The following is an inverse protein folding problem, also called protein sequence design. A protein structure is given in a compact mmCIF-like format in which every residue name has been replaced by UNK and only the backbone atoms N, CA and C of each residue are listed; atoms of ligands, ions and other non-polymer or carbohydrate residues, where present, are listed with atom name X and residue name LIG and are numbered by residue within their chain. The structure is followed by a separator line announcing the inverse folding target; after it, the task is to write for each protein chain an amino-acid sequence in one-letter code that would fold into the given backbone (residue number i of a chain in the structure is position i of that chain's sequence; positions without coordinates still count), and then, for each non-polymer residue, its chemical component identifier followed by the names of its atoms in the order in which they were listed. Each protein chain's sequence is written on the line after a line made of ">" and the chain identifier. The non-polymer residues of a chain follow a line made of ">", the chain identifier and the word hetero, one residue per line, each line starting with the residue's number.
data_IF_704445529593
#
_entry.id   IF_704445529593
#
_cell.length_a   1.000
_cell.length_b   1.000
_cell.length_c   1.000
_cell.angle_alpha   90.00
_cell.angle_beta   90.00
_cell.angle_gamma   90.00
#
_symmetry.space_group_name_H-M   'P 1'
#
loop_
_entity.id
_entity.type
_entity.pdbx_description
1 polymer ?
#
# COMPACT_ATOMS: atom_id res chain seq x y z
N UNK A 1 1.13 21.58 21.05
CA UNK A 1 1.78 21.07 20.79
C UNK A 1 2.43 19.71 21.03
N UNK A 2 2.44 18.39 20.98
CA UNK A 2 2.75 17.47 21.42
C UNK A 2 4.55 17.89 21.16
N UNK A 3 5.26 17.11 22.35
CA UNK A 3 6.67 17.38 22.64
C UNK A 3 6.98 15.96 21.63
N UNK A 4 8.16 16.44 20.72
CA UNK A 4 8.59 15.25 20.15
C UNK A 4 9.85 14.84 20.92
N UNK A 5 9.57 13.64 21.84
CA UNK A 5 10.30 13.25 22.48
C UNK A 5 11.81 12.16 21.45
N UNK A 6 13.15 12.48 22.06
CA UNK A 6 14.15 11.57 21.16
C UNK A 6 14.53 10.49 22.66
N UNK A 7 14.50 9.27 21.85
CA UNK A 7 15.47 8.24 23.18
C UNK A 7 17.09 8.87 23.12
N UNK A 8 17.26 9.57 21.95
CA UNK A 8 18.92 10.13 22.33
C UNK A 8 18.64 11.43 23.15
N UNK A 9 19.60 11.46 24.16
CA UNK A 9 19.87 12.89 25.10
C UNK A 9 19.94 13.62 23.95
N UNK A 10 21.25 13.06 23.55
CA UNK A 10 22.18 14.57 22.39
C UNK A 10 21.40 14.90 21.37
N UNK A 11 20.50 13.99 20.83
CA UNK A 11 19.56 14.40 19.72
C UNK A 11 18.47 15.26 19.95
N UNK A 12 17.81 15.07 21.47
CA UNK A 12 17.22 16.02 21.62
C UNK A 12 17.13 17.02 22.46
N UNK A 13 18.86 17.18 22.59
CA UNK A 13 19.78 18.60 22.46
C UNK A 13 19.81 19.62 21.35
N UNK A 14 20.15 18.63 20.36
CA UNK A 14 20.07 19.45 19.19
C UNK A 14 18.47 19.79 18.23
N UNK A 15 17.62 18.83 18.55
CA UNK A 15 16.36 19.56 18.19
C UNK A 15 16.20 20.78 19.20
N UNK A 16 16.29 20.54 20.25
CA UNK A 16 16.01 21.76 20.83
C UNK A 16 16.41 23.42 20.48
N UNK A 17 17.63 22.85 20.27
CA UNK A 17 18.57 24.18 19.82
C UNK A 17 18.12 24.95 18.29
N UNK A 18 17.58 23.77 17.83
CA UNK A 18 16.94 24.51 16.51
C UNK A 18 15.82 24.98 16.34
N UNK A 19 14.75 24.23 17.69
CA UNK A 19 13.88 25.66 17.85
C UNK A 19 13.67 26.51 18.58
N UNK A 20 14.85 26.69 19.46
CA UNK A 20 15.16 27.99 20.11
C UNK A 20 15.61 28.75 19.13
N UNK A 21 16.68 28.80 18.44
CA UNK A 21 16.95 29.55 16.97
C UNK A 21 15.71 29.82 16.42
N UNK A 22 14.86 28.93 15.77
CA UNK A 22 13.76 29.20 15.17
C UNK A 22 12.93 30.49 15.70
N UNK A 23 12.42 30.35 17.32
CA UNK A 23 12.07 31.26 18.20
C UNK A 23 12.59 32.64 17.87
N UNK A 24 13.78 32.73 17.79
CA UNK A 24 14.53 33.76 18.04
C UNK A 24 14.35 34.81 16.61
N UNK A 25 14.68 33.67 15.25
CA UNK A 25 14.88 34.51 14.31
C UNK A 25 13.54 34.29 13.06
N UNK A 26 12.61 33.53 13.72
CA UNK A 26 11.31 33.58 12.98
C UNK A 26 11.23 33.27 11.85
N UNK A 27 12.43 32.41 11.41
CA UNK A 27 13.25 32.17 10.27
C UNK A 27 13.46 31.01 9.71
N UNK A 28 13.18 30.06 8.76
CA UNK A 28 14.21 28.42 9.00
C UNK A 28 14.68 28.70 8.17
N UNK A 29 14.99 29.75 7.26
CA UNK A 29 16.18 29.58 6.06
C UNK A 29 17.69 29.83 6.84
N UNK A 30 17.66 30.13 8.36
CA UNK A 30 18.70 30.16 8.80
C UNK A 30 19.08 28.68 9.42
N UNK A 31 18.34 28.46 10.02
CA UNK A 31 18.58 27.08 10.76
C UNK A 31 18.38 25.81 9.66
N UNK A 32 18.23 26.41 8.33
CA UNK A 32 17.86 25.18 6.93
C UNK A 32 19.64 24.87 6.44
N UNK A 33 20.19 26.23 6.81
CA UNK A 33 21.34 26.70 6.28
C UNK A 33 22.51 26.21 6.89
N UNK A 34 22.19 26.10 8.71
CA UNK A 34 23.01 25.66 9.16
C UNK A 34 22.84 24.00 9.19
N UNK A 35 21.85 23.47 9.16
CA UNK A 35 21.80 21.95 8.68
C UNK A 35 22.28 21.94 7.69
N UNK A 36 22.54 22.51 6.68
CA UNK A 36 23.42 22.29 5.24
C UNK A 36 24.87 21.74 5.59
N UNK A 37 25.54 23.07 6.41
CA UNK A 37 26.58 23.25 6.46
C UNK A 37 27.36 22.50 7.83
N UNK A 38 26.19 21.72 8.41
CA UNK A 38 26.80 20.84 9.16
C UNK A 38 26.90 18.94 8.24
N UNK A 39 25.65 19.14 7.19
CA UNK A 39 25.46 17.76 6.51
C UNK A 39 26.75 17.86 5.61
N UNK A 40 27.54 18.93 5.38
CA UNK A 40 28.46 18.52 4.20
C UNK A 40 30.02 17.91 5.27
N UNK A 41 30.17 17.81 6.33
CA UNK A 41 30.45 17.15 7.41
C UNK A 41 30.48 15.86 7.70
N UNK A 42 31.37 14.88 7.58
CA UNK A 42 31.35 13.70 7.37
C UNK A 42 31.53 12.73 9.57
N UNK A 43 31.54 14.04 9.96
CA UNK A 43 31.21 13.45 12.09
C UNK A 43 30.56 13.03 11.84
N UNK A 44 30.09 11.99 12.49
CA UNK A 44 29.08 11.29 12.90
C UNK A 44 27.74 12.62 13.77
N UNK A 45 28.99 13.59 14.90
CA UNK A 45 27.93 14.19 15.58
C UNK A 45 27.50 15.60 14.75
N UNK A 46 27.90 15.51 13.75
CA UNK A 46 27.64 16.95 12.59
C UNK A 46 26.31 16.43 11.89
N UNK A 47 26.62 14.73 11.79
CA UNK A 47 25.58 14.68 10.32
C UNK A 47 24.09 14.44 11.67
N UNK A 48 24.36 13.95 13.14
CA UNK A 48 23.41 14.14 13.74
C UNK A 48 22.63 15.25 14.14
N UNK A 49 23.69 16.52 14.30
CA UNK A 49 23.05 17.45 14.59
C UNK A 49 22.25 18.23 13.04
N UNK A 50 22.58 17.88 12.04
CA UNK A 50 21.98 18.38 10.51
C UNK A 50 20.85 17.63 10.60
N UNK A 51 20.80 16.07 10.69
CA UNK A 51 19.75 15.26 11.42
C UNK A 51 18.32 16.22 11.97
N UNK A 52 18.75 16.48 13.03
CA UNK A 52 17.95 17.09 14.44
C UNK A 52 17.47 18.75 13.69
N UNK A 53 18.14 19.38 13.54
CA UNK A 53 18.39 21.09 12.68
C UNK A 53 17.06 20.73 11.73
N UNK A 54 17.08 20.01 10.58
CA UNK A 54 15.65 19.51 9.34
C UNK A 54 14.87 19.15 10.27
N UNK A 55 14.92 18.47 11.07
CA UNK A 55 13.72 18.14 11.69
C UNK A 55 12.44 19.01 12.18
N UNK A 56 13.41 19.86 13.35
CA UNK A 56 12.98 21.01 13.65
C UNK A 56 12.34 22.43 12.70
N UNK A 57 13.05 22.57 11.42
CA UNK A 57 13.13 23.32 10.42
C UNK A 57 11.84 22.63 9.72
N UNK A 58 11.59 22.07 9.44
CA UNK A 58 10.36 20.75 9.22
C UNK A 58 8.97 21.10 9.89
N UNK A 59 9.37 20.81 10.97
CA UNK A 59 8.12 20.93 12.19
C UNK A 59 7.99 22.25 11.76
N UNK A 60 8.98 23.48 12.24
CA UNK A 60 8.33 24.76 12.15
C UNK A 60 7.65 25.25 10.66
N UNK A 61 8.36 24.64 9.71
CA UNK A 61 7.39 24.61 8.37
C UNK A 61 6.36 23.88 8.04
N UNK A 62 5.86 23.02 8.53
CA UNK A 62 4.61 22.07 8.78
C UNK A 62 3.10 22.80 8.21
N UNK A 63 3.06 23.98 9.10
CA UNK A 63 1.81 24.95 8.99
C UNK A 63 2.00 26.53 7.93
N UNK A 64 3.33 26.42 7.86
CA UNK A 64 3.76 27.48 7.15
C UNK A 64 3.93 27.21 5.47
N UNK A 65 4.88 26.43 5.17
CA UNK A 65 5.21 26.20 4.11
C UNK A 65 5.36 24.79 3.89
N UNK A 66 4.57 23.96 3.47
CA UNK A 66 4.67 22.22 2.84
C UNK A 66 6.10 21.73 2.29
N UNK A 67 6.14 22.37 0.87
CA UNK A 67 6.64 22.31 -0.05
C UNK A 67 8.10 22.42 0.68
N UNK A 68 8.68 23.44 1.44
CA UNK A 68 9.86 23.61 2.14
C UNK A 68 10.06 22.73 3.70
N UNK A 69 8.91 22.27 4.59
CA UNK A 69 8.64 21.25 5.47
C UNK A 69 8.97 19.59 4.62
N UNK A 70 8.41 19.31 3.17
CA UNK A 70 8.73 18.25 2.70
C UNK A 70 9.79 18.14 2.43
N UNK A 71 10.32 19.05 2.07
CA UNK A 71 12.42 19.00 1.47
C UNK A 71 13.17 19.20 2.57
N UNK A 72 12.52 19.91 3.84
CA UNK A 72 13.08 19.48 4.77
C UNK A 72 13.29 18.17 5.62
N UNK A 73 12.25 17.52 5.77
CA UNK A 73 11.46 16.27 6.35
C UNK A 73 12.49 15.25 5.92
N UNK A 74 12.78 15.41 4.03
CA UNK A 74 13.31 14.25 3.21
C UNK A 74 15.04 14.67 3.55
N UNK A 75 15.52 15.70 3.75
CA UNK A 75 16.80 15.97 4.23
C UNK A 75 17.22 15.46 5.66
N UNK A 76 16.78 15.44 6.30
CA UNK A 76 16.15 14.74 7.69
C UNK A 76 16.59 13.35 7.48
N UNK A 77 15.70 12.56 6.87
CA UNK A 77 15.57 11.06 6.69
C UNK A 77 17.10 10.91 5.90
N UNK A 78 17.19 11.55 5.51
CA UNK A 78 18.67 11.29 4.80
C UNK A 78 19.82 11.22 5.41
N UNK A 79 19.74 12.23 5.99
CA UNK A 79 21.19 11.91 7.42
C UNK A 79 21.09 11.00 7.97
N UNK A 80 19.57 10.66 8.54
CA UNK A 80 19.44 9.37 10.08
C UNK A 80 19.44 8.21 9.13
N UNK A 81 19.48 8.54 8.18
CA UNK A 81 19.17 7.35 7.17
C UNK A 81 21.44 6.55 7.01
N UNK A 82 21.86 8.08 6.76
CA UNK A 82 23.38 7.29 7.08
C UNK A 82 24.35 7.28 8.44
N UNK A 83 23.04 7.76 9.32
CA UNK A 83 23.63 7.27 11.01
C UNK A 83 22.85 5.77 11.07
N UNK A 84 22.33 4.92 10.64
CA UNK A 84 21.45 4.19 10.26
C UNK A 84 20.47 4.29 11.63
N UNK A 85 19.69 4.83 11.41
CA UNK A 85 18.86 4.96 12.33
C UNK A 85 17.35 4.80 11.43
N UNK A 86 17.41 3.77 11.43
CA UNK A 86 16.65 3.72 9.95
C UNK A 86 14.69 4.04 10.09
N UNK A 87 14.51 3.06 11.63
CA UNK A 87 13.18 3.60 11.96
C UNK A 87 12.78 4.90 11.61
N UNK A 88 13.85 6.49 12.22
CA UNK A 88 13.15 7.40 12.43
C UNK A 88 13.87 7.55 11.13
N UNK A 89 14.66 7.41 10.39
CA UNK A 89 14.51 8.06 8.75
C UNK A 89 13.46 8.09 8.10
N UNK A 90 12.68 6.36 8.14
CA UNK A 90 11.74 5.82 7.45
C UNK A 90 9.98 6.76 7.73
N UNK A 91 10.26 7.30 9.89
CA UNK A 91 9.30 8.35 10.00
C UNK A 91 9.70 9.35 8.93
N UNK A 92 10.80 10.50 8.81
CA UNK A 92 11.19 11.48 8.45
C UNK A 92 10.54 11.57 6.87
N UNK A 93 10.87 10.05 5.90
CA UNK A 93 10.37 10.16 4.67
C UNK A 93 9.23 10.28 4.69
N UNK A 94 8.51 9.06 5.57
CA UNK A 94 6.96 9.22 5.42
C UNK A 94 6.46 10.90 5.68
N UNK A 95 6.83 11.36 6.50
CA UNK A 95 6.38 12.76 6.80
C UNK A 95 6.91 13.92 5.19
N UNK A 96 8.32 13.40 4.81
CA UNK A 96 8.10 14.53 3.43
C UNK A 96 7.21 14.12 2.71
N UNK A 97 6.74 12.77 2.69
CA UNK A 97 5.87 11.89 1.39
C UNK A 97 4.88 12.57 1.85
N UNK A 98 4.12 12.80 2.95
CA UNK A 98 2.54 12.97 3.56
C UNK A 98 2.67 14.87 2.94
N UNK A 99 3.90 15.65 3.74
CA UNK A 99 3.65 17.14 3.14
C UNK A 99 3.95 17.05 1.65
N UNK A 100 4.80 16.58 1.26
CA UNK A 100 4.61 17.10 -0.19
C UNK A 100 3.77 16.64 -1.10
N UNK A 101 2.71 15.68 -0.66
CA UNK A 101 1.22 15.17 -1.45
C UNK A 101 0.79 16.63 -1.14
N UNK A 102 0.28 16.93 0.72
CA UNK A 102 -0.61 18.24 0.94
C UNK A 102 0.07 19.45 -0.31
N UNK A 103 1.32 19.75 -0.45
CA UNK A 103 1.81 21.14 -0.99
C UNK A 103 1.57 20.81 -2.63
N UNK A 104 1.53 19.44 -3.16
CA UNK A 104 0.84 19.46 -4.51
C UNK A 104 -0.58 19.68 -5.01
N UNK A 105 -1.15 19.59 -3.97
CA UNK A 105 -2.90 19.82 -3.85
C UNK A 105 -2.76 20.93 -3.88
N UNK A 106 -2.02 22.06 -3.07
CA UNK A 106 -2.49 23.69 -3.15
C UNK A 106 -1.51 23.99 -4.30
N UNK A 107 -0.44 23.65 -5.00
CA UNK A 107 0.28 24.24 -5.82
C UNK A 107 -0.66 23.94 -7.57
N UNK A 108 0.33 24.23 -8.47
CA UNK A 108 -0.62 25.17 -10.09
C UNK A 108 0.84 24.81 -10.86
N UNK A 109 0.61 24.16 -12.17
CA UNK A 109 1.57 23.90 -13.12
C UNK A 109 2.40 22.58 -12.87
N UNK A 110 3.93 23.06 -13.14
CA UNK A 110 5.03 21.93 -13.42
C UNK A 110 4.87 21.32 -11.59
N UNK A 111 4.95 22.83 -10.85
CA UNK A 111 5.56 22.64 -9.34
C UNK A 111 4.65 21.47 -8.70
N UNK A 112 3.25 21.39 -9.37
CA UNK A 112 2.50 20.05 -8.76
C UNK A 112 2.71 18.62 -9.04
N UNK A 113 3.58 18.78 -10.24
CA UNK A 113 3.95 17.59 -10.80
C UNK A 113 5.00 16.92 -9.86
N UNK A 114 6.19 17.74 -9.96
CA UNK A 114 7.24 17.71 -9.17
C UNK A 114 7.36 17.50 -7.28
N UNK A 115 6.11 18.38 -6.95
CA UNK A 115 5.84 17.93 -5.81
C UNK A 115 5.43 16.26 -5.16
N UNK A 116 4.16 15.91 -6.29
CA UNK A 116 3.72 14.97 -6.45
C UNK A 116 4.85 13.54 -6.50
N UNK A 117 5.86 13.92 -7.57
CA UNK A 117 6.88 12.66 -7.96
C UNK A 117 7.58 12.79 -6.49
N UNK A 118 8.49 14.03 -5.74
CA UNK A 118 8.69 14.01 -4.47
C UNK A 118 8.33 13.87 -3.72
N UNK A 119 7.07 13.35 -3.73
CA UNK A 119 6.40 12.57 -2.65
C UNK A 119 5.88 10.80 -2.79
N UNK A 120 6.58 10.47 -3.95
CA UNK A 120 6.59 8.89 -4.27
C UNK A 120 8.10 8.69 -4.12
N UNK A 121 8.62 9.25 -4.23
CA UNK A 121 10.43 9.26 -3.75
C UNK A 121 10.23 8.92 -2.54
N UNK A 122 9.71 9.81 -1.87
CA UNK A 122 9.74 9.85 -0.36
C UNK A 122 9.38 8.61 0.51
N UNK A 123 8.12 8.24 0.21
CA UNK A 123 7.18 6.95 0.24
C UNK A 123 8.16 5.90 -0.24
N UNK A 124 8.65 5.73 -0.90
CA UNK A 124 9.54 4.64 -1.81
C UNK A 124 10.89 4.68 -0.37
N UNK A 125 11.40 5.69 -0.25
CA UNK A 125 12.28 6.01 0.86
C UNK A 125 12.14 4.74 1.95
N UNK A 126 10.87 5.75 2.29
CA UNK A 126 10.53 5.60 3.71
C UNK A 126 10.30 3.81 4.11
N UNK A 127 9.87 3.14 2.82
CA UNK A 127 9.54 2.11 2.95
C UNK A 127 10.69 1.04 2.82
N UNK A 128 11.54 1.21 1.98
CA UNK A 128 12.85 0.60 2.26
C UNK A 128 13.40 0.59 3.38
N UNK A 129 13.53 1.83 4.41
CA UNK A 129 13.99 1.65 5.47
C UNK A 129 13.18 1.18 6.61
N UNK A 130 11.86 1.02 6.57
CA UNK A 130 10.93 0.25 7.63
C UNK A 130 11.12 -1.62 7.22
N UNK A 131 11.29 -1.50 6.10
CA UNK A 131 11.61 -3.46 5.43
C UNK A 131 13.22 -3.19 6.35
N UNK A 132 14.04 -2.54 6.22
CA UNK A 132 15.10 -3.04 6.62
C UNK A 132 15.25 -3.67 8.01
N UNK A 133 14.52 -2.57 8.64
CA UNK A 133 14.55 -2.62 10.16
C UNK A 133 13.63 -3.91 10.35
N UNK A 134 12.84 -4.79 9.53
CA UNK A 134 11.44 -5.51 9.75
C UNK A 134 10.54 -5.30 10.18
N UNK A 135 10.50 -3.62 10.10
CA UNK A 135 8.72 -3.34 10.62
C UNK A 135 7.79 -3.19 9.85
N UNK A 136 7.75 -4.70 9.30
CA UNK A 136 7.33 -5.09 7.83
C UNK A 136 5.32 -4.30 8.01
N UNK A 137 4.75 -4.20 9.36
CA UNK A 137 3.46 -3.39 9.25
C UNK A 137 3.49 -1.75 8.98
N UNK A 138 4.83 -1.71 8.93
CA UNK A 138 5.38 0.07 8.73
C UNK A 138 5.37 0.44 7.29
N UNK A 139 6.25 -0.79 6.70
CA UNK A 139 6.81 -0.73 5.09
C UNK A 139 5.80 -0.90 4.23
N UNK A 140 4.75 -1.60 4.86
CA UNK A 140 3.38 -2.47 3.70
C UNK A 140 2.65 -0.95 3.60
N UNK A 141 2.54 0.24 4.67
CA UNK A 141 1.44 1.28 4.79
C UNK A 141 2.39 2.16 3.83
N UNK A 142 3.74 2.53 4.17
CA UNK A 142 4.39 2.92 3.01
C UNK A 142 4.37 2.63 1.54
N UNK A 143 4.75 1.58 1.33
CA UNK A 143 4.41 0.94 -0.28
C UNK A 143 3.10 1.10 -0.49
N UNK A 144 2.14 1.18 0.33
CA UNK A 144 0.66 2.09 -0.23
C UNK A 144 0.34 3.08 -0.13
N UNK A 145 0.72 4.19 0.42
CA UNK A 145 1.01 5.02 0.12
C UNK A 145 1.68 5.86 -0.91
N UNK A 146 3.42 4.94 -1.28
CA UNK A 146 4.10 5.47 -2.57
C UNK A 146 3.26 5.08 -3.59
N UNK A 147 2.27 3.76 -3.80
CA UNK A 147 1.88 3.75 -5.12
C UNK A 147 0.30 4.23 -4.94
N UNK A 148 -0.49 4.93 -3.82
CA UNK A 148 -1.44 5.42 -4.10
C UNK A 148 -0.64 6.94 -4.61
N UNK A 149 0.63 7.85 -4.52
CA UNK A 149 1.21 8.69 -4.85
C UNK A 149 1.35 8.46 -6.75
N UNK A 150 1.63 7.66 -6.54
CA UNK A 150 2.25 7.03 -8.18
C UNK A 150 1.03 7.02 -8.70
N UNK A 151 0.41 6.84 -8.61
CA UNK A 151 -1.37 6.71 -9.60
C UNK A 151 -1.68 7.79 -9.45
N UNK A 152 -1.67 8.40 -8.71
CA UNK A 152 -1.99 10.57 -8.66
C UNK A 152 -1.19 10.95 -10.04
N UNK A 153 0.45 10.82 -9.52
CA UNK A 153 1.33 11.49 -10.32
C UNK A 153 1.23 10.65 -11.75
N UNK A 154 0.71 9.52 -12.09
CA UNK A 154 0.29 9.27 -13.60
C UNK A 154 -0.98 10.03 -14.24
N UNK A 155 -2.15 9.67 -13.29
CA UNK A 155 -3.23 10.68 -13.58
C UNK A 155 -2.90 12.17 -13.92
N UNK A 156 -2.17 12.91 -13.31
CA UNK A 156 -1.22 13.84 -13.80
C UNK A 156 -0.83 14.17 -15.43
N UNK A 157 0.00 13.78 -15.30
CA UNK A 157 0.76 12.95 -16.94
C UNK A 157 -0.68 12.68 -17.81
N UNK A 158 -1.96 12.58 -17.67
CA UNK A 158 -2.58 11.80 -18.79
C UNK A 158 -2.54 10.55 -19.08
N UNK A 159 -1.86 9.72 -18.52
CA UNK A 159 -1.80 8.45 -18.50
C UNK A 159 -2.90 7.93 -17.85
N UNK A 160 -3.56 7.11 -18.56
CA UNK A 160 -5.15 6.18 -17.84
C UNK A 160 -4.94 5.16 -16.71
N UNK A 161 -5.22 4.97 -15.95
CA UNK A 161 -4.69 3.82 -15.01
C UNK A 161 -5.74 2.74 -15.08
N UNK A 162 -5.14 2.19 -16.05
CA UNK A 162 -6.43 0.76 -16.24
C UNK A 162 -5.40 -0.81 -15.57
N UNK A 163 -4.48 -0.53 -16.23
CA UNK A 163 -3.43 -1.38 -15.65
C UNK A 163 -3.68 -1.38 -14.07
N UNK A 164 -3.50 -0.34 -13.21
CA UNK A 164 -3.90 0.21 -12.15
C UNK A 164 -4.36 -0.11 -11.44
N UNK A 165 -5.88 0.28 -11.92
CA UNK A 165 -7.18 -0.78 -11.23
C UNK A 165 -7.52 -2.12 -11.67
N UNK A 166 -6.52 -2.62 -12.61
CA UNK A 166 -6.88 -4.11 -12.36
C UNK A 166 -5.92 -4.46 -11.44
N UNK A 167 -4.70 -3.64 -11.08
CA UNK A 167 -3.51 -4.31 -9.79
C UNK A 167 -4.14 -3.32 -8.50
N UNK A 168 -5.25 -2.74 -8.56
CA UNK A 168 -5.60 -1.85 -7.47
C UNK A 168 -6.86 -3.20 -6.68
N UNK A 169 -7.61 -3.82 -7.55
CA UNK A 169 -8.32 -5.04 -7.70
C UNK A 169 -7.58 -6.21 -7.50
N UNK A 170 -6.26 -6.29 -7.64
CA UNK A 170 -5.74 -7.49 -7.75
C UNK A 170 -5.03 -7.82 -6.28
N UNK A 171 -4.28 -6.42 -5.95
CA UNK A 171 -3.58 -6.73 -4.56
C UNK A 171 -3.87 -6.36 -3.45
N UNK A 172 -5.07 -5.29 -3.37
CA UNK A 172 -6.41 -4.93 -2.17
C UNK A 172 -7.00 -6.31 -1.39
N UNK A 173 -6.92 -7.48 -2.10
CA UNK A 173 -7.67 -8.68 -2.16
C UNK A 173 -7.86 -9.29 -0.17
N UNK A 174 -6.42 -8.90 0.35
CA UNK A 174 -6.36 -9.43 1.84
C UNK A 174 -6.08 -8.12 2.64
N UNK A 175 -7.30 -7.48 2.23
CA UNK A 175 -7.34 -6.05 3.52
C UNK A 175 -8.47 -5.92 3.93
N UNK A 176 -10.07 -6.57 3.38
CA UNK A 176 -11.06 -6.00 3.80
C UNK A 176 -11.82 -7.89 3.47
N UNK A 177 -12.56 -7.96 4.33
CA UNK A 177 -13.21 -9.38 4.08
C UNK A 177 -14.49 -9.37 3.20
N UNK A 178 -15.41 -7.88 3.63
CA UNK A 178 -16.34 -7.59 2.56
C UNK A 178 -16.11 -7.27 1.14
N UNK A 179 -14.76 -7.03 0.35
CA UNK A 179 -14.18 -6.72 -0.68
C UNK A 179 -14.01 -8.12 -0.86
N UNK A 180 -13.20 -8.92 -0.48
CA UNK A 180 -13.25 -10.31 -1.10
C UNK A 180 -14.74 -10.88 -1.06
N UNK A 181 -15.24 -11.19 0.39
CA UNK A 181 -16.63 -11.88 -0.41
C UNK A 181 -17.47 -11.06 -1.51
N UNK A 182 -17.49 -10.30 -2.07
CA UNK A 182 -17.84 -9.54 -3.19
C UNK A 182 -16.95 -10.35 -4.13
N UNK A 183 -15.49 -10.67 -4.40
CA UNK A 183 -15.20 -11.07 -5.37
C UNK A 183 -15.26 -13.01 -5.19
N UNK A 184 -15.89 -13.45 -4.46
CA UNK A 184 -15.92 -15.07 -3.89
C UNK A 184 -17.59 -14.82 -4.95
N UNK A 185 -18.10 -13.88 -4.71
CA UNK A 185 -19.86 -13.93 -5.60
C UNK A 185 -19.21 -13.51 -6.86
N UNK A 186 -18.43 -12.41 -6.94
CA UNK A 186 -18.61 -12.28 -8.44
C UNK A 186 -17.84 -13.68 -9.25
N UNK A 187 -16.86 -14.74 -8.85
CA UNK A 187 -16.10 -15.48 -9.20
C UNK A 187 -17.52 -17.00 -9.82
N UNK A 188 -18.02 -17.34 -8.14
CA UNK A 188 -19.19 -18.17 -8.62
C UNK A 188 -19.79 -17.62 -9.50
N UNK A 189 -20.49 -16.49 -9.74
CA UNK A 189 -21.58 -16.00 -10.60
C UNK A 189 -20.82 -16.31 -12.28
N UNK A 190 -19.77 -15.81 -12.26
CA UNK A 190 -19.01 -16.08 -13.50
C UNK A 190 -18.58 -17.30 -14.19
N UNK A 191 -18.46 -18.45 -13.23
CA UNK A 191 -18.51 -19.93 -13.43
C UNK A 191 -19.78 -20.52 -13.70
N UNK A 192 -20.89 -19.92 -12.68
CA UNK A 192 -21.89 -20.26 -13.21
C UNK A 192 -22.71 -20.23 -14.17
N UNK A 193 -22.31 -18.62 -14.72
CA UNK A 193 -22.73 -18.50 -16.41
C UNK A 193 -22.09 -19.42 -17.49
N UNK A 194 -20.54 -19.82 -17.25
CA UNK A 194 -19.86 -20.88 -17.91
C UNK A 194 -20.27 -21.94 -18.03
N UNK A 195 -21.38 -22.49 -16.84
CA UNK A 195 -21.41 -24.10 -16.34
C UNK A 195 -22.88 -23.79 -17.37
N UNK A 196 -23.64 -22.79 -16.94
CA UNK A 196 -24.41 -23.19 -18.12
C UNK A 196 -24.19 -22.90 -19.40
N UNK A 197 -23.78 -21.89 -19.72
CA UNK A 197 -23.12 -22.54 -21.21
C UNK A 197 -22.62 -23.78 -21.84
N UNK A 198 -21.81 -24.48 -20.73
CA UNK A 198 -21.28 -25.47 -20.87
C UNK A 198 -22.47 -26.55 -21.02
N UNK A 199 -23.65 -26.40 -19.98
CA UNK A 199 -24.73 -27.12 -20.20
C UNK A 199 -25.14 -27.29 -21.37
N UNK A 200 -26.03 -26.65 -22.02
CA UNK A 200 -26.28 -25.70 -23.13
C UNK A 200 -26.00 -26.16 -24.37
N UNK A 201 -24.77 -26.71 -24.22
CA UNK A 201 -23.56 -27.10 -25.23
C UNK A 201 -23.19 -28.41 -25.65
N UNK A 202 -23.64 -29.20 -24.57
CA UNK A 202 -23.90 -30.70 -24.06
C UNK A 202 -22.23 -30.97 -23.78
N UNK A 203 -21.66 -30.50 -23.03
CA UNK A 203 -20.30 -30.60 -22.66
C UNK A 203 -20.47 -30.77 -21.08
N UNK A 204 -21.66 -31.00 -20.72
CA UNK A 204 -21.88 -31.22 -19.29
C UNK A 204 -22.65 -32.49 -19.22
N UNK A 205 -22.57 -33.60 -19.21
CA UNK A 205 -23.43 -34.91 -19.23
C UNK A 205 -23.65 -35.74 -17.82
N UNK A 206 -24.74 -36.17 -17.23
CA UNK A 206 -25.34 -36.69 -16.35
C UNK A 206 -23.97 -37.71 -15.77
N UNK A 207 -24.25 -37.58 -14.28
CA UNK A 207 -22.89 -39.46 -14.28
C UNK A 207 -23.96 -40.33 -13.86
N UNK A 208 -23.51 -41.48 -14.62
CA UNK A 208 -24.47 -42.76 -14.99
C UNK A 208 -24.83 -43.10 -13.68
N UNK A 209 -24.70 -43.08 -12.47
CA UNK A 209 -25.18 -43.44 -11.10
C UNK A 209 -25.70 -43.00 -10.40
N UNK A 210 -26.37 -41.67 -11.38
CA UNK A 210 -27.82 -41.59 -10.07
C UNK A 210 -28.92 -40.84 -10.88
N UNK A 211 -30.11 -41.05 -10.38
CA UNK A 211 -30.90 -40.18 -11.19
C UNK A 211 -30.80 -38.67 -11.18
N UNK A 212 -30.33 -38.26 -12.80
CA UNK A 212 -29.54 -36.74 -12.33
C UNK A 212 -31.22 -36.01 -11.67
N UNK A 213 -30.57 -35.26 -10.68
CA UNK A 213 -31.26 -33.31 -10.28
C UNK A 213 -31.57 -33.48 -12.09
N UNK A 214 -33.05 -32.81 -12.41
CA UNK A 214 -32.85 -31.71 -13.56
C UNK A 214 -32.15 -30.81 -13.68
N UNK A 215 -31.66 -30.41 -14.70
CA UNK A 215 -30.76 -29.10 -14.73
C UNK A 215 -31.80 -27.93 -14.21
N UNK A 216 -31.42 -26.81 -13.54
CA UNK A 216 -32.65 -26.37 -13.16
C UNK A 216 -31.45 -24.70 -13.89
N UNK A 217 -31.94 -24.11 -14.80
CA UNK A 217 -31.36 -22.85 -15.02
C UNK A 217 -31.14 -21.95 -14.28
N UNK A 218 -29.44 -20.82 -14.40
CA UNK A 218 -28.87 -20.54 -13.49
C UNK A 218 -29.01 -21.04 -11.85
N UNK A 219 -29.66 -21.95 -11.33
CA UNK A 219 -29.80 -22.78 -10.38
C UNK A 219 -28.79 -23.67 -9.99
N UNK A 220 -28.36 -24.28 -11.20
CA UNK A 220 -28.15 -25.40 -11.07
C UNK A 220 -26.35 -24.83 -11.47
N UNK A 221 -26.07 -24.33 -12.11
CA UNK A 221 -24.84 -23.56 -12.31
C UNK A 221 -24.25 -22.87 -11.37
N UNK A 222 -25.02 -22.59 -10.33
CA UNK A 222 -24.38 -21.65 -9.16
C UNK A 222 -24.08 -22.80 -8.52
N UNK A 223 -25.18 -23.72 -7.78
CA UNK A 223 -24.54 -25.09 -7.32
C UNK A 223 -23.74 -25.69 -7.68
N UNK A 224 -23.45 -25.78 -8.96
CA UNK A 224 -22.06 -26.37 -9.17
C UNK A 224 -20.74 -25.77 -9.04
N UNK A 225 -20.84 -24.26 -9.31
CA UNK A 225 -20.08 -23.51 -8.89
C UNK A 225 -19.61 -23.14 -7.75
N UNK A 226 -20.45 -23.31 -6.45
CA UNK A 226 -20.27 -23.44 -5.05
C UNK A 226 -19.18 -24.75 -5.03
N UNK A 227 -19.97 -25.56 -5.69
CA UNK A 227 -19.51 -27.00 -5.07
C UNK A 227 -17.60 -27.14 -5.85
N UNK A 228 -17.39 -26.95 -6.69
CA UNK A 228 -16.33 -26.78 -7.26
C UNK A 228 -15.31 -25.52 -6.79
N UNK A 229 -16.05 -24.64 -6.75
CA UNK A 229 -15.12 -23.75 -5.82
C UNK A 229 -15.04 -23.67 -4.46
N UNK A 230 -15.64 -24.69 -3.73
CA UNK A 230 -15.32 -25.13 -2.45
C UNK A 230 -14.41 -26.44 -2.21
N UNK A 231 -14.05 -27.03 -3.45
CA UNK A 231 -13.79 -28.09 -3.62
C UNK A 231 -14.47 -29.65 -2.81
N UNK A 232 -15.30 -29.35 -3.33
CA UNK A 232 -16.29 -30.25 -2.08
C UNK A 232 -16.85 -31.45 -3.71
N UNK A 233 -16.77 -31.54 -4.60
CA UNK A 233 -16.69 -32.08 -5.96
C UNK A 233 -18.30 -33.09 -6.14
N UNK A 234 -19.34 -32.21 -5.30
CA UNK A 234 -20.54 -33.18 -4.81
C UNK A 234 -21.06 -32.44 -6.40
N UNK A 235 -20.98 -33.17 -7.48
CA UNK A 235 -22.01 -32.70 -8.77
C UNK A 235 -22.40 -33.71 -9.43
N UNK A 236 -23.64 -33.52 -9.56
CA UNK A 236 -24.23 -34.44 -10.66
C UNK A 236 -23.90 -35.18 -12.15
N UNK A 237 -23.13 -33.64 -12.85
CA UNK A 237 -22.73 -33.74 -14.14
C UNK A 237 -21.55 -33.85 -13.91
N UNK A 238 -20.95 -34.29 -14.88
CA UNK A 238 -19.40 -34.27 -15.49
C UNK A 238 -18.76 -34.05 -16.59
N UNK A 239 -18.12 -33.31 -16.82
CA UNK A 239 -16.81 -32.43 -18.37
C UNK A 239 -17.16 -33.03 -19.47
N UNK A 240 -17.65 -33.42 -19.75
CA UNK A 240 -17.69 -34.59 -21.32
C UNK A 240 -16.24 -33.83 -22.01
N UNK A 241 -16.03 -32.39 -22.15
CA UNK A 241 -15.44 -31.66 -23.67
C UNK A 241 -14.06 -31.14 -22.21
N UNK A 242 -12.92 -31.38 -23.11
CA UNK A 242 -12.26 -31.18 -23.05
C UNK A 242 -11.72 -29.12 -22.51
N UNK A 243 -12.24 -28.40 -23.06
CA UNK A 243 -12.92 -27.00 -22.77
C UNK A 243 -13.76 -26.95 -21.30
N UNK A 244 -14.66 -27.77 -21.06
CA UNK A 244 -15.47 -27.71 -19.75
C UNK A 244 -14.19 -28.59 -18.63
N UNK A 245 -13.80 -29.37 -18.95
CA UNK A 245 -12.78 -30.00 -17.97
C UNK A 245 -11.52 -28.76 -17.83
N UNK A 246 -11.29 -27.99 -18.47
CA UNK A 246 -9.93 -26.75 -18.17
C UNK A 246 -11.14 -25.20 -17.17
N UNK A 247 -12.27 -25.39 -17.64
CA UNK A 247 -12.92 -24.51 -17.06
C UNK A 247 -13.38 -25.38 -15.49
N UNK A 248 -13.37 -26.37 -14.92
CA UNK A 248 -13.74 -27.35 -13.74
C UNK A 248 -12.23 -27.19 -13.10
N UNK A 249 -10.87 -27.38 -13.78
CA UNK A 249 -10.03 -27.43 -12.63
C UNK A 249 -9.46 -25.64 -13.07
N UNK A 250 -9.50 -24.61 -13.79
CA UNK A 250 -9.14 -23.48 -13.46
C UNK A 250 -10.58 -23.11 -11.78
N UNK A 251 -11.67 -23.32 -12.00
CA UNK A 251 -12.44 -23.11 -10.98
C UNK A 251 -11.49 -23.77 -9.52
N UNK A 252 -11.36 -24.70 -9.67
CA UNK A 252 -10.55 -25.29 -8.45
C UNK A 252 -9.70 -24.31 -7.83
N UNK A 253 -8.48 -24.36 -8.95
CA UNK A 253 -7.04 -23.38 -8.59
C UNK A 253 -7.60 -21.83 -7.94
N UNK A 254 -8.71 -21.65 -8.87
CA UNK A 254 -9.11 -20.35 -8.39
C UNK A 254 -10.24 -20.35 -6.84
N UNK A 255 -10.40 -21.38 -6.53
CA UNK A 255 -10.98 -22.03 -5.03
C UNK A 255 -9.94 -21.78 -4.37
N UNK A 256 -8.80 -22.63 -4.10
CA UNK A 256 -7.53 -22.87 -3.34
C UNK A 256 -7.24 -21.24 -3.41
N UNK A 257 -7.05 -20.90 -3.94
CA UNK A 257 -6.40 -19.31 -4.28
C UNK A 257 -7.60 -18.31 -2.98
N UNK A 258 -8.96 -18.31 -3.52
CA UNK A 258 -9.80 -17.69 -2.73
C UNK A 258 -9.54 -18.19 -1.16
N UNK A 259 -9.10 -19.32 -0.78
CA UNK A 259 -9.32 -19.92 0.54
C UNK A 259 -8.03 -19.25 1.06
N UNK A 260 -7.09 -19.40 0.48
CA UNK A 260 -5.76 -18.93 0.92
C UNK A 260 -5.70 -17.29 1.68
N UNK A 261 -6.30 -16.32 0.76
CA UNK A 261 -6.56 -15.36 0.66
C UNK A 261 -7.84 -14.96 1.94
N UNK A 262 -8.72 -15.73 2.10
CA UNK A 262 -9.76 -15.62 3.33
C UNK A 262 -9.09 -16.56 4.41
N UNK A 263 -8.10 -17.31 4.92
CA UNK A 263 -7.48 -17.34 6.02
C UNK A 263 -6.60 -16.49 6.59
N UNK A 264 -5.61 -16.15 5.23
CA UNK A 264 -4.98 -14.67 5.84
C UNK A 264 -5.86 -13.44 5.47
N UNK A 265 -7.21 -12.85 5.47
CA UNK A 265 -7.86 -12.17 6.35
C UNK A 265 -8.46 -12.72 7.59
N UNK A 266 -8.99 -13.43 7.83
CA UNK A 266 -9.20 -13.68 8.92
C UNK A 266 -8.64 -13.98 10.30
N UNK A 267 -7.10 -14.42 9.93
CA UNK A 267 -5.45 -14.32 11.03
C UNK A 267 -5.24 -12.96 11.03
N UNK A 268 -5.78 -12.07 10.33
CA UNK A 268 -5.63 -10.57 11.07
C UNK A 268 -6.43 -10.14 11.25
N UNK A 269 -7.39 -10.20 11.38
CA UNK A 269 -8.98 -9.96 12.03
C UNK A 269 -8.39 -10.81 13.59
N UNK A 270 -8.20 -11.69 13.85
CA UNK A 270 -8.19 -11.83 14.93
C UNK A 270 -6.83 -11.40 15.53
N UNK A 271 -5.60 -11.19 15.67
CA UNK A 271 -4.18 -10.41 15.67
C UNK A 271 -4.70 -9.27 16.13
N UNK A 272 -5.51 -8.60 15.54
CA UNK A 272 -5.93 -7.09 15.60
C UNK A 272 -7.38 -6.68 16.59
N UNK A 273 -7.85 -7.88 17.32
CA UNK A 273 -8.58 -7.91 18.51
C UNK A 273 -8.53 -9.06 19.86
N UNK A 274 -7.18 -9.16 19.66
CA UNK A 274 -6.57 -9.77 20.96
C UNK A 274 -5.21 -8.97 21.40
#
# INVERSE_FOLDING_TARGET
>A
MSEQTFPDPIAQQYYQQGEAELETTQSADAVLRKAELCAQKDTRAEIMQSAFYYLAAAHFLERRDLAKSAQASHQAGSQLHRLGQFTQAGRAYSNAGRSGERAAQTAIGSAKHDLQHFAVRSYSRANHCFAEVGELEWSETEYLNERNARVTWAKMQGKHPWAQLAWKATSNYGTSFARWGIWVLGIIGTFSVLYEICFRLHWLVPMETAAPVAWTPLWSGVYYSVNITSALGLVDYQPSHFISQAVVIINVLVGYLLLGVGIGIIGRMIKTRS
#
